data_IF_675966394130
#
_entry.id   IF_675966394130
#
_cell.length_a   1.000
_cell.length_b   1.000
_cell.length_c   1.000
_cell.angle_alpha   90.00
_cell.angle_beta   90.00
_cell.angle_gamma   90.00
#
_symmetry.space_group_name_H-M   'P 1'
#
loop_
_entity.id
_entity.type
_entity.pdbx_description
1 polymer ?
#
# COMPACT_ATOMS: atom_id res chain seq x y z
N UNK A 1 58.88 45.93 40.66
CA UNK A 1 59.31 44.66 40.58
C UNK A 1 59.11 44.08 39.35
N UNK A 2 59.46 43.45 38.64
CA UNK A 2 60.94 43.36 37.58
C UNK A 2 60.89 42.11 37.04
N UNK A 3 61.06 41.70 35.79
CA UNK A 3 61.10 40.67 35.09
C UNK A 3 60.10 40.10 34.26
N UNK A 4 60.33 39.97 33.13
CA UNK A 4 60.98 38.97 31.60
C UNK A 4 60.71 37.56 31.66
N UNK A 5 60.57 36.98 30.61
CA UNK A 5 61.07 37.61 29.22
C UNK A 5 60.31 36.17 28.20
N UNK A 6 60.43 35.92 27.36
CA UNK A 6 60.59 35.14 26.36
C UNK A 6 59.23 34.57 25.69
N UNK A 7 59.34 35.10 24.07
CA UNK A 7 59.27 33.97 23.44
C UNK A 7 59.95 33.25 22.40
N UNK A 8 60.53 32.22 21.67
CA UNK A 8 59.32 31.91 20.57
C UNK A 8 58.86 30.22 20.29
N UNK A 9 57.84 30.39 19.55
CA UNK A 9 58.85 29.69 18.24
C UNK A 9 57.63 29.44 17.24
N UNK A 10 57.71 29.67 15.69
CA UNK A 10 57.31 29.68 14.93
C UNK A 10 57.31 27.56 14.76
N UNK A 11 55.80 26.83 14.25
CA UNK A 11 56.10 25.82 13.50
C UNK A 11 55.07 25.95 12.38
N UNK A 12 55.64 26.31 11.08
CA UNK A 12 55.21 25.91 9.74
C UNK A 12 54.63 24.67 9.03
N UNK A 13 53.83 23.94 9.85
CA UNK A 13 53.39 22.55 9.04
C UNK A 13 53.12 22.68 7.71
N UNK A 14 53.41 22.90 6.41
CA UNK A 14 52.88 22.57 5.53
C UNK A 14 52.07 21.52 5.30
N UNK A 15 50.95 21.39 5.37
CA UNK A 15 50.23 20.29 4.73
C UNK A 15 50.27 20.25 3.13
N UNK A 16 50.39 19.61 3.02
CA UNK A 16 50.74 18.94 1.29
C UNK A 16 49.34 18.49 1.38
N UNK A 17 48.56 19.46 -0.02
CA UNK A 17 47.27 19.30 -0.91
C UNK A 17 47.46 17.80 -1.29
N UNK A 18 46.80 16.56 -1.26
CA UNK A 18 46.23 15.98 -2.14
C UNK A 18 45.17 16.09 -2.47
N UNK A 19 45.39 16.44 -3.91
CA UNK A 19 43.99 16.42 -4.81
C UNK A 19 44.30 15.26 -5.49
N UNK A 20 42.68 14.30 -4.61
CA UNK A 20 42.71 13.29 -5.60
C UNK A 20 41.10 13.62 -5.80
N UNK A 21 41.88 13.12 -7.69
CA UNK A 21 40.94 12.91 -8.88
C UNK A 21 40.33 11.44 -8.64
N UNK A 22 39.24 11.22 -7.94
CA UNK A 22 38.09 10.57 -8.05
C UNK A 22 37.94 10.62 -9.57
N UNK A 23 38.43 9.91 -10.48
CA UNK A 23 37.89 9.58 -11.75
C UNK A 23 36.24 9.51 -11.60
N UNK A 24 35.04 9.98 -12.32
CA UNK A 24 34.09 9.14 -12.01
C UNK A 24 34.22 7.82 -12.56
N UNK A 25 34.46 6.82 -11.69
CA UNK A 25 34.04 5.68 -12.48
C UNK A 25 32.51 5.38 -12.90
N UNK A 26 32.27 5.84 -14.50
CA UNK A 26 30.81 5.60 -14.97
C UNK A 26 30.42 4.31 -14.52
N UNK A 27 29.67 4.11 -13.55
CA UNK A 27 28.78 2.93 -13.53
C UNK A 27 28.30 2.17 -14.86
N UNK A 28 29.43 1.80 -15.22
CA UNK A 28 28.22 0.80 -16.17
C UNK A 28 27.17 0.08 -15.73
N UNK A 29 25.99 0.70 -15.42
CA UNK A 29 24.99 0.10 -15.42
C UNK A 29 25.09 -0.58 -16.48
N UNK A 30 25.69 -2.39 -15.77
CA UNK A 30 25.32 -3.72 -16.35
C UNK A 30 23.67 -3.70 -16.17
N UNK A 31 22.90 -3.70 -17.36
CA UNK A 31 21.83 -4.10 -17.12
C UNK A 31 21.47 -5.73 -16.80
N UNK A 32 20.50 -5.38 -15.56
CA UNK A 32 19.87 -6.91 -14.46
C UNK A 32 19.96 -7.56 -15.64
N UNK A 33 21.05 -8.69 -15.26
CA UNK A 33 21.09 -9.79 -15.71
C UNK A 33 20.47 -10.55 -15.92
N UNK A 34 19.62 -10.60 -16.89
CA UNK A 34 18.70 -11.27 -16.91
C UNK A 34 19.00 -12.91 -17.04
N UNK A 35 18.87 -13.80 -16.28
CA UNK A 35 19.42 -15.38 -15.74
C UNK A 35 17.39 -15.26 -16.02
N UNK A 36 17.54 -16.73 -16.80
CA UNK A 36 16.72 -17.36 -17.18
C UNK A 36 15.99 -17.85 -15.90
N UNK A 37 16.19 -17.70 -14.54
CA UNK A 37 15.39 -18.05 -13.42
C UNK A 37 15.07 -16.58 -12.88
N UNK A 38 14.57 -15.78 -13.38
CA UNK A 38 14.36 -14.65 -12.98
C UNK A 38 12.88 -14.46 -12.03
N UNK A 39 13.27 -14.91 -10.29
CA UNK A 39 11.90 -14.93 -9.58
C UNK A 39 11.14 -13.99 -9.39
N UNK A 40 9.79 -13.64 -9.60
CA UNK A 40 8.78 -12.93 -9.71
C UNK A 40 8.13 -12.82 -8.57
N UNK A 41 7.82 -11.74 -7.90
CA UNK A 41 7.17 -11.58 -6.78
C UNK A 41 6.18 -10.25 -6.91
N UNK A 42 5.05 -10.76 -5.89
CA UNK A 42 3.43 -9.94 -6.30
C UNK A 42 2.82 -9.81 -5.44
N UNK A 43 1.98 -9.37 -4.53
CA UNK A 43 1.14 -9.67 -3.69
C UNK A 43 -0.44 -9.59 -3.67
N UNK A 44 -1.03 -10.11 -3.56
CA UNK A 44 -2.13 -10.58 -3.99
C UNK A 44 -3.52 -10.49 -2.15
N UNK A 45 -4.58 -9.68 -2.10
CA UNK A 45 -5.52 -9.61 -1.26
C UNK A 45 -6.48 -11.25 -1.51
N UNK A 46 -6.46 -11.51 -0.54
CA UNK A 46 -6.95 -13.34 -0.57
C UNK A 46 -7.44 -13.50 0.56
N UNK A 47 -7.94 -14.79 0.64
CA UNK A 47 -8.91 -15.49 1.76
C UNK A 47 -7.60 -16.17 3.18
N UNK A 48 -8.21 -16.15 4.13
CA UNK A 48 -7.60 -16.10 5.14
C UNK A 48 -6.94 -17.77 5.39
N UNK A 49 -7.47 -18.51 4.45
CA UNK A 49 -7.21 -20.14 4.80
C UNK A 49 -5.76 -20.26 3.80
N UNK A 50 -5.21 -19.29 3.21
CA UNK A 50 -3.92 -19.65 2.64
C UNK A 50 -2.70 -19.22 3.69
N UNK A 51 -2.08 -19.88 4.17
CA UNK A 51 -0.78 -20.12 4.96
C UNK A 51 0.64 -20.00 3.99
N UNK A 52 1.72 -19.63 4.82
CA UNK A 52 2.93 -19.34 4.21
C UNK A 52 3.64 -20.67 3.92
N UNK A 53 4.44 -20.66 3.11
CA UNK A 53 4.93 -21.98 2.15
C UNK A 53 3.93 -22.48 1.23
N UNK A 54 2.86 -21.96 1.33
CA UNK A 54 1.72 -22.72 0.33
C UNK A 54 1.90 -22.86 -0.67
N UNK A 55 2.08 -23.85 -1.76
CA UNK A 55 1.81 -23.57 -3.20
C UNK A 55 0.99 -23.21 -3.42
N UNK A 56 0.56 -22.72 -4.54
CA UNK A 56 -0.36 -21.85 -5.60
C UNK A 56 0.03 -22.03 -7.12
N UNK A 57 -0.88 -23.01 -7.54
CA UNK A 57 -0.54 -22.71 -9.17
C UNK A 57 -1.44 -21.29 -9.60
N UNK A 58 -0.69 -20.85 -11.42
CA UNK A 58 -1.73 -20.24 -11.72
C UNK A 58 -2.89 -19.54 -11.79
N UNK A 59 -3.28 -20.93 -11.66
CA UNK A 59 -5.14 -21.00 -11.98
C UNK A 59 -6.07 -20.93 -10.74
N UNK A 60 -5.23 -21.43 -9.42
CA UNK A 60 -5.90 -20.61 -8.15
C UNK A 60 -5.45 -19.64 -8.22
N UNK A 61 -4.57 -19.22 -7.84
CA UNK A 61 -4.47 -17.21 -8.15
C UNK A 61 -5.30 -16.46 -8.77
N UNK A 62 -5.75 -16.83 -10.37
CA UNK A 62 -6.71 -16.45 -11.35
C UNK A 62 -8.05 -16.45 -10.50
N UNK A 63 -8.45 -18.28 -10.70
CA UNK A 63 -9.88 -18.57 -10.28
C UNK A 63 -10.12 -17.84 -8.81
N UNK A 64 -9.56 -18.55 -8.03
CA UNK A 64 -9.82 -17.69 -5.99
C UNK A 64 -9.19 -16.37 -5.87
N UNK A 65 -8.27 -16.22 -6.17
CA UNK A 65 -7.95 -14.34 -6.12
C UNK A 65 -8.06 -13.44 -7.03
N UNK A 66 -8.82 -13.85 -8.30
CA UNK A 66 -8.68 -12.75 -8.86
C UNK A 66 -7.75 -12.16 -9.35
N UNK A 67 -6.43 -12.33 -9.38
CA UNK A 67 -5.46 -11.83 -10.30
C UNK A 67 -5.58 -11.94 -11.54
N UNK A 68 -5.21 -11.15 -12.23
CA UNK A 68 -5.83 -10.92 -13.82
C UNK A 68 -4.19 -12.16 -14.24
N UNK A 69 -4.95 -12.87 -15.47
CA UNK A 69 -4.51 -13.69 -15.81
C UNK A 69 -2.72 -13.20 -16.85
N UNK A 70 -3.35 -12.10 -17.61
CA UNK A 70 -2.21 -11.06 -18.19
C UNK A 70 -1.18 -10.70 -17.68
N UNK A 71 -1.49 -10.03 -16.26
CA UNK A 71 -0.66 -9.41 -15.38
C UNK A 71 0.30 -10.84 -14.81
N UNK A 72 -0.73 -12.14 -14.37
CA UNK A 72 0.76 -12.69 -13.97
C UNK A 72 1.11 -13.80 -15.30
N UNK A 73 1.04 -13.35 -16.45
CA UNK A 73 1.69 -13.94 -17.69
C UNK A 73 3.02 -12.74 -17.78
N UNK A 74 2.51 -11.45 -17.64
CA UNK A 74 3.52 -10.40 -17.99
C UNK A 74 4.63 -9.77 -17.33
N UNK A 75 4.59 -10.84 -15.62
CA UNK A 75 5.47 -11.24 -14.54
C UNK A 75 6.00 -12.31 -14.84
N UNK A 76 5.43 -13.11 -15.88
CA UNK A 76 5.90 -14.36 -15.98
C UNK A 76 6.82 -13.96 -17.41
N UNK A 77 6.69 -13.27 -17.81
CA UNK A 77 8.10 -12.53 -18.84
C UNK A 77 9.11 -11.82 -18.51
N UNK A 78 8.87 -11.83 -17.09
CA UNK A 78 10.43 -10.53 -16.32
C UNK A 78 9.21 -9.50 -16.79
N UNK A 79 8.29 -8.82 -17.22
CA UNK A 79 8.01 -7.03 -17.07
C UNK A 79 6.62 -7.44 -16.13
N UNK A 80 7.61 -6.83 -15.21
CA UNK A 80 6.64 -5.77 -14.14
C UNK A 80 5.49 -4.93 -14.76
N UNK A 81 4.35 -4.75 -14.41
CA UNK A 81 3.59 -3.56 -15.28
C UNK A 81 4.01 -2.69 -14.40
N UNK A 82 3.94 -1.95 -15.67
CA UNK A 82 4.33 -0.14 -15.45
C UNK A 82 3.55 0.20 -14.47
N UNK A 83 3.65 0.62 -13.08
CA UNK A 83 2.88 1.29 -11.83
C UNK A 83 2.14 2.57 -12.41
N UNK A 84 1.70 2.71 -13.77
CA UNK A 84 1.52 4.33 -14.22
C UNK A 84 0.26 3.85 -14.73
N UNK A 85 -0.57 2.58 -14.82
CA UNK A 85 -1.66 1.93 -15.53
C UNK A 85 -2.84 2.43 -14.88
N UNK A 86 -2.52 1.82 -13.31
CA UNK A 86 -4.10 1.48 -12.66
C UNK A 86 -4.94 2.42 -12.35
N UNK A 87 -4.87 3.25 -13.49
CA UNK A 87 -6.34 4.40 -13.00
C UNK A 87 -6.88 4.58 -13.49
N UNK A 88 -7.42 3.32 -14.89
CA UNK A 88 -8.36 3.08 -16.01
C UNK A 88 -10.21 2.94 -14.85
N UNK A 89 -9.87 3.98 -14.19
CA UNK A 89 -11.43 4.27 -13.55
C UNK A 89 -12.65 3.84 -14.49
N UNK A 90 -13.46 2.68 -14.52
CA UNK A 90 -14.60 2.95 -15.40
C UNK A 90 -15.40 4.25 -14.99
N UNK A 91 -15.67 4.68 -15.97
CA UNK A 91 -16.92 5.77 -15.78
C UNK A 91 -17.97 5.30 -14.96
N UNK A 92 -18.68 5.38 -14.03
CA UNK A 92 -19.36 5.13 -13.32
C UNK A 92 -20.84 5.38 -13.45
N UNK A 93 -21.60 4.99 -14.38
CA UNK A 93 -22.96 6.09 -14.87
C UNK A 93 -23.71 6.17 -13.80
N UNK A 94 -24.56 7.80 -14.02
CA UNK A 94 -25.44 8.01 -12.86
C UNK A 94 -25.88 7.58 -12.72
N UNK A 95 -26.07 6.71 -12.00
CA UNK A 95 -27.81 6.03 -11.33
C UNK A 95 -28.30 6.44 -10.79
N UNK A 96 -28.97 7.81 -11.18
CA UNK A 96 -30.17 8.05 -9.94
C UNK A 96 -31.01 6.89 -9.18
N UNK A 97 -30.70 7.39 -7.92
CA UNK A 97 -31.01 6.39 -6.96
C UNK A 97 -32.63 6.44 -6.48
N UNK A 98 -33.26 5.82 -6.67
CA UNK A 98 -34.54 5.53 -6.01
C UNK A 98 -34.93 6.11 -4.58
N UNK A 99 -35.86 7.29 -4.67
CA UNK A 99 -36.30 7.65 -3.33
C UNK A 99 -37.08 6.79 -2.18
N UNK A 100 -36.12 5.89 -1.31
CA UNK A 100 -36.58 5.69 -0.21
C UNK A 100 -36.27 6.67 1.21
N UNK A 101 -37.19 7.00 1.77
CA UNK A 101 -37.46 7.80 2.89
C UNK A 101 -36.52 6.99 4.08
N UNK A 102 -35.21 6.87 4.36
CA UNK A 102 -34.87 5.99 5.81
C UNK A 102 -34.54 7.02 6.89
N UNK A 103 -35.11 6.99 8.35
CA UNK A 103 -35.14 7.81 9.41
C UNK A 103 -34.23 8.53 9.36
N UNK A 104 -34.70 10.22 9.95
CA UNK A 104 -33.17 11.29 9.40
C UNK A 104 -32.70 11.20 10.86
N UNK A 105 -31.82 10.19 10.97
CA UNK A 105 -30.43 10.69 11.66
C UNK A 105 -29.68 11.67 11.26
N UNK A 106 -29.82 12.85 12.34
CA UNK A 106 -29.14 14.12 11.81
C UNK A 106 -28.01 13.77 10.92
N UNK A 107 -27.42 14.20 10.25
CA UNK A 107 -26.58 14.26 9.29
C UNK A 107 -25.55 14.92 9.72
N UNK A 108 -24.41 14.63 10.75
CA UNK A 108 -23.51 15.69 10.50
C UNK A 108 -22.83 16.50 10.07
N UNK A 109 -23.01 17.59 10.04
CA UNK A 109 -22.93 19.19 9.25
C UNK A 109 -21.35 19.10 8.99
N UNK A 110 -20.97 18.68 7.98
CA UNK A 110 -19.93 18.95 7.09
C UNK A 110 -19.48 20.00 6.98
N UNK A 111 -17.99 20.51 7.82
CA UNK A 111 -17.71 21.61 7.63
C UNK A 111 -17.46 22.71 6.43
N UNK A 112 -18.38 23.09 5.76
CA UNK A 112 -18.48 23.53 4.65
C UNK A 112 -17.23 24.65 3.90
N UNK A 113 -15.95 23.99 3.56
CA UNK A 113 -14.72 24.82 3.13
C UNK A 113 -13.62 23.94 3.84
N UNK A 114 -13.70 23.16 4.88
CA UNK A 114 -12.28 22.53 4.78
C UNK A 114 -11.96 21.09 3.82
N UNK A 115 -10.60 21.61 3.39
CA UNK A 115 -10.14 20.74 2.38
C UNK A 115 -9.96 19.33 2.68
N UNK A 116 -9.93 19.22 3.97
CA UNK A 116 -9.80 17.78 4.87
C UNK A 116 -10.88 16.86 4.40
N UNK A 117 -12.00 17.32 4.41
CA UNK A 117 -13.31 16.95 4.10
C UNK A 117 -13.98 16.89 2.87
N UNK A 118 -13.20 16.82 1.88
CA UNK A 118 -13.09 16.45 0.44
C UNK A 118 -13.15 15.15 -0.02
N UNK A 119 -14.50 14.96 -0.42
CA UNK A 119 -14.21 13.61 -0.92
C UNK A 119 -13.27 12.87 -1.78
N UNK A 120 -12.88 12.00 -1.63
CA UNK A 120 -12.16 11.35 -2.78
C UNK A 120 -12.44 10.15 -3.49
N UNK A 121 -13.35 9.51 -2.54
CA UNK A 121 -13.68 8.26 -3.29
C UNK A 121 -15.10 7.60 -2.52
N UNK A 122 -15.89 7.45 -2.76
CA UNK A 122 -17.10 6.79 -2.28
C UNK A 122 -17.48 5.06 -2.87
N UNK A 123 -17.88 4.05 -2.37
CA UNK A 123 -18.38 3.09 -2.55
C UNK A 123 -19.15 2.13 -1.80
N UNK A 124 -19.74 1.03 -2.22
CA UNK A 124 -20.65 0.21 -0.75
C UNK A 124 -19.40 -0.95 -0.84
N UNK A 125 -19.47 -1.10 0.73
CA UNK A 125 -18.72 -2.37 1.65
C UNK A 125 -19.57 -3.60 1.48
N UNK A 126 -18.94 -4.39 1.82
CA UNK A 126 -19.64 -6.45 2.07
C UNK A 126 -20.69 -5.59 2.57
N UNK A 127 -21.00 -5.31 3.75
CA UNK A 127 -21.83 -4.94 4.47
C UNK A 127 -23.10 -3.89 4.15
N UNK A 128 -23.01 -3.77 2.68
CA UNK A 128 -24.53 -2.82 2.08
C UNK A 128 -24.11 -1.32 2.45
N UNK A 129 -23.02 -0.86 2.90
CA UNK A 129 -23.03 0.30 4.02
C UNK A 129 -22.12 1.26 2.82
N UNK A 130 -22.28 2.36 2.69
CA UNK A 130 -21.60 3.55 2.18
C UNK A 130 -20.35 3.57 2.78
N UNK A 131 -19.27 3.45 1.99
CA UNK A 131 -18.11 3.96 2.68
C UNK A 131 -17.66 5.25 1.88
N UNK A 132 -17.34 6.16 2.98
CA UNK A 132 -16.65 7.66 2.25
C UNK A 132 -15.19 7.37 2.48
N UNK A 133 -14.41 7.83 1.74
CA UNK A 133 -12.80 8.46 1.83
C UNK A 133 -12.85 9.60 0.99
N UNK A 134 -12.51 10.67 2.41
CA UNK A 134 -11.85 11.71 2.01
C UNK A 134 -10.43 12.00 2.15
N UNK A 135 -10.22 13.22 1.90
CA UNK A 135 -8.55 13.46 1.61
C UNK A 135 -7.91 13.53 3.26
N UNK A 136 -8.47 13.99 3.68
CA UNK A 136 -7.89 13.72 5.78
C UNK A 136 -6.91 14.55 5.78
N UNK A 137 -6.22 14.40 6.96
CA UNK A 137 -4.97 15.40 7.31
C UNK A 137 -4.17 14.00 7.71
N UNK A 138 -2.96 14.43 8.89
CA UNK A 138 -2.22 13.76 9.23
C UNK A 138 -2.26 12.85 10.68
N UNK A 139 -3.91 12.93 11.22
CA UNK A 139 -4.32 12.05 11.79
C UNK A 139 -5.38 11.45 11.56
N UNK A 140 -6.08 11.48 10.14
CA UNK A 140 -7.27 10.71 9.60
C UNK A 140 -7.44 10.36 7.93
N UNK A 141 -7.88 9.70 7.64
CA UNK A 141 -8.55 9.69 6.13
C UNK A 141 -6.94 8.91 5.18
N UNK A 142 -7.42 9.85 4.02
CA UNK A 142 -6.53 9.37 2.85
C UNK A 142 -5.04 9.56 3.08
N UNK A 143 -4.58 11.01 3.64
CA UNK A 143 -3.50 11.77 3.85
C UNK A 143 -2.53 11.16 4.90
N UNK A 144 -3.32 10.45 6.07
CA UNK A 144 -2.37 9.34 7.12
C UNK A 144 -2.77 8.23 6.43
N UNK A 145 -3.16 7.50 5.92
CA UNK A 145 -3.29 6.44 4.67
C UNK A 145 -1.98 5.87 4.27
N UNK A 146 -1.91 7.43 3.06
CA UNK A 146 -0.50 7.35 2.18
C UNK A 146 0.40 7.64 3.23
N UNK A 147 0.68 8.56 3.99
CA UNK A 147 1.77 9.46 4.72
C UNK A 147 2.25 8.60 5.92
N UNK A 148 1.74 8.22 6.46
CA UNK A 148 2.00 7.15 7.69
C UNK A 148 2.15 5.91 7.59
N UNK A 149 0.94 5.05 6.39
CA UNK A 149 0.72 3.84 6.76
C UNK A 149 0.93 3.08 5.40
N UNK A 150 1.37 3.96 4.09
CA UNK A 150 2.05 3.39 2.75
C UNK A 150 0.92 2.67 2.03
N UNK A 151 -0.14 3.13 2.13
CA UNK A 151 -1.63 2.09 1.59
C UNK A 151 -2.23 3.62 0.68
N UNK A 152 -2.67 3.01 -0.34
CA UNK A 152 -3.59 3.66 -1.63
C UNK A 152 -5.75 3.61 -1.04
N UNK A 153 -5.84 4.27 -1.65
CA UNK A 153 -7.35 3.84 -1.99
C UNK A 153 -7.39 2.68 -2.84
N UNK A 154 -7.43 1.87 -3.39
CA UNK A 154 -6.92 0.50 -3.76
C UNK A 154 -7.40 -0.23 -2.72
N UNK A 155 -6.09 -0.36 -2.18
CA UNK A 155 -6.39 -1.10 -0.69
C UNK A 155 -7.16 -1.00 0.40
N UNK A 156 -7.84 0.32 0.32
CA UNK A 156 -8.49 0.61 1.45
C UNK A 156 -10.24 -0.08 0.40
N UNK A 157 -10.43 0.33 -0.47
CA UNK A 157 -11.66 -0.16 -1.40
C UNK A 157 -11.80 -1.62 -1.12
N UNK A 158 -10.51 -2.55 -1.46
CA UNK A 158 -10.18 -4.03 -1.20
C UNK A 158 -10.97 -4.54 -0.10
N UNK A 159 -10.19 -4.00 1.02
CA UNK A 159 -10.29 -4.94 2.37
C UNK A 159 -11.35 -4.09 2.66
N UNK A 160 -12.47 -2.99 2.08
CA UNK A 160 -13.64 -3.02 2.75
C UNK A 160 -14.77 -3.96 2.24
N UNK A 161 -14.60 -3.90 0.44
CA UNK A 161 -15.53 -4.47 0.09
C UNK A 161 -15.82 -6.59 -0.14
N UNK A 162 -13.97 -6.89 0.32
CA UNK A 162 -13.69 -7.92 0.77
C UNK A 162 -13.09 -8.32 1.58
N UNK A 163 -13.64 -8.60 2.73
CA UNK A 163 -12.98 -8.40 4.01
C UNK A 163 -12.77 -9.76 4.10
N UNK A 164 -11.71 -10.50 4.73
CA UNK A 164 -10.89 -11.82 4.83
C UNK A 164 -12.25 -13.16 5.47
N UNK A 165 -12.76 -14.18 5.28
CA UNK A 165 -13.31 -15.09 5.93
C UNK A 165 -12.65 -15.23 7.02
N UNK A 166 -13.46 -14.99 8.07
CA UNK A 166 -12.87 -15.66 9.34
C UNK A 166 -12.28 -14.12 10.39
N UNK A 167 -12.22 -12.89 9.95
CA UNK A 167 -12.42 -12.04 10.42
C UNK A 167 -13.39 -10.56 10.23
N UNK A 168 -14.49 -11.49 11.48
CA UNK A 168 -15.26 -10.58 11.53
C UNK A 168 -15.35 -9.14 11.25
N UNK A 169 -16.10 -8.33 10.91
CA UNK A 169 -16.12 -6.69 11.31
C UNK A 169 -16.61 -6.29 12.35
N UNK A 170 -15.67 -5.81 12.77
CA UNK A 170 -15.65 -5.61 14.44
C UNK A 170 -15.93 -4.59 14.51
N UNK A 171 -16.79 -4.02 15.74
CA UNK A 171 -17.26 -2.53 15.85
C UNK A 171 -16.19 -1.71 16.62
N UNK A 172 -15.18 -1.26 16.38
CA UNK A 172 -14.02 -0.50 17.48
C UNK A 172 -14.65 0.27 18.48
N UNK A 173 -15.07 0.66 17.95
CA UNK A 173 -16.20 2.28 18.64
C UNK A 173 -17.47 2.40 18.31
N UNK A 174 -18.54 3.16 18.56
CA UNK A 174 -19.66 3.87 18.45
C UNK A 174 -19.36 4.44 16.77
N UNK A 175 -20.20 3.69 15.83
CA UNK A 175 -20.56 3.75 14.57
C UNK A 175 -19.16 3.43 13.84
N UNK A 176 -17.80 2.90 14.68
CA UNK A 176 -16.76 2.99 14.20
C UNK A 176 -16.57 1.28 13.63
N UNK A 177 -16.02 0.54 12.56
CA UNK A 177 -16.00 -0.27 11.93
C UNK A 177 -14.56 -1.23 11.26
N UNK A 178 -14.32 -2.19 11.65
CA UNK A 178 -12.92 -2.40 11.22
C UNK A 178 -12.95 -3.36 10.15
N UNK A 179 -12.79 -3.67 9.27
CA UNK A 179 -12.53 -4.47 8.22
C UNK A 179 -11.28 -4.97 7.85
N UNK A 180 -11.23 -6.27 7.76
CA UNK A 180 -9.34 -7.00 7.45
C UNK A 180 -9.60 -7.63 6.88
N UNK A 181 -8.54 -7.63 6.00
CA UNK A 181 -8.15 -8.20 4.51
C UNK A 181 -6.72 -9.11 5.09
N UNK A 182 -6.19 -9.99 4.34
CA UNK A 182 -5.12 -10.74 4.39
C UNK A 182 -4.38 -10.70 3.07
N UNK A 183 -3.01 -9.88 3.37
CA UNK A 183 -2.60 -9.72 1.64
C UNK A 183 -1.46 -10.49 1.53
N UNK A 184 -1.34 -11.40 0.85
CA UNK A 184 -0.58 -12.68 0.63
C UNK A 184 0.83 -11.96 -0.70
N UNK A 185 2.16 -12.53 0.28
CA UNK A 185 3.19 -11.80 -0.72
C UNK A 185 3.50 -13.28 -1.42
N UNK A 186 3.35 -13.17 -3.12
CA UNK A 186 3.78 -14.34 -3.67
C UNK A 186 4.89 -14.71 -4.22
N UNK A 187 5.77 -15.59 -4.16
CA UNK A 187 7.07 -15.54 -5.01
C UNK A 187 6.98 -16.67 -6.09
N UNK A 188 7.18 -16.56 -7.48
CA UNK A 188 6.70 -17.72 -7.89
C UNK A 188 8.61 -17.56 -8.82
N UNK A 189 8.63 -18.72 -9.12
CA UNK A 189 10.03 -18.96 -9.90
C UNK A 189 10.22 -20.32 -10.65
N UNK A 190 11.04 -20.77 -12.02
CA UNK A 190 10.90 -21.51 -12.49
C UNK A 190 10.32 -20.77 -14.00
N UNK A 191 10.52 -21.98 -15.60
CA UNK A 191 10.00 -21.56 -16.19
C UNK A 191 8.63 -21.76 -17.23
N UNK A 192 8.30 -20.87 -17.65
CA UNK A 192 6.87 -20.88 -18.30
C UNK A 192 5.63 -21.95 -18.11
N UNK A 193 6.48 -23.57 -18.14
CA UNK A 193 5.27 -24.41 -17.45
C UNK A 193 5.44 -25.40 -16.42
N UNK A 194 7.02 -25.21 -15.78
CA UNK A 194 7.21 -25.54 -14.71
C UNK A 194 6.97 -24.57 -13.57
N UNK A 195 6.48 -23.24 -13.80
CA UNK A 195 6.83 -22.63 -13.16
C UNK A 195 5.62 -22.70 -11.46
N UNK A 196 6.23 -22.39 -9.86
CA UNK A 196 5.89 -22.56 -8.91
C UNK A 196 5.68 -21.65 -8.35
N UNK A 197 4.75 -21.26 -7.65
CA UNK A 197 4.53 -19.60 -6.87
C UNK A 197 4.13 -20.47 -5.77
N UNK A 198 4.56 -19.58 -4.30
CA UNK A 198 4.49 -19.62 -3.16
C UNK A 198 4.13 -18.72 -2.74
N UNK A 199 3.52 -18.96 -1.17
CA UNK A 199 2.99 -17.81 -0.39
C UNK A 199 4.56 -17.57 0.73
N UNK A 200 4.85 -16.31 0.90
CA UNK A 200 6.33 -16.52 1.45
C UNK A 200 6.38 -15.43 2.58
N UNK A 201 4.95 -14.65 2.60
CA UNK A 201 4.72 -13.88 3.82
C UNK A 201 3.21 -13.72 3.60
N UNK A 202 2.95 -13.11 4.95
CA UNK A 202 1.62 -12.65 4.67
C UNK A 202 1.33 -11.48 5.79
N UNK A 203 0.50 -10.57 5.66
CA UNK A 203 0.14 -8.99 6.38
C UNK A 203 -1.07 -8.97 6.60
N UNK A 204 -1.99 -8.43 7.15
CA UNK A 204 -3.46 -8.41 7.58
C UNK A 204 -3.09 -6.48 7.52
N UNK A 205 -4.40 -6.42 6.48
CA UNK A 205 -4.57 -4.91 6.41
C UNK A 205 -5.72 -4.58 6.98
N UNK A 206 -6.03 -3.60 7.84
CA UNK A 206 -7.24 -3.45 8.88
C UNK A 206 -7.13 -1.67 8.19
N UNK A 207 -8.70 -1.69 8.28
CA UNK A 207 -9.40 -0.36 7.53
C UNK A 207 -10.23 -0.31 8.80
N UNK A 208 -10.12 0.83 8.89
CA UNK A 208 -11.27 1.47 10.01
C UNK A 208 -12.16 2.57 9.19
N UNK A 209 -13.43 2.83 9.38
CA UNK A 209 -14.43 3.43 8.54
C UNK A 209 -15.71 3.42 9.72
N UNK A 210 -15.34 4.91 10.07
CA UNK A 210 -16.59 5.32 11.33
C UNK A 210 -18.04 6.14 9.87
N UNK A 211 -18.97 5.58 10.02
CA UNK A 211 -20.03 5.85 9.41
C UNK A 211 -21.13 7.13 10.41
N UNK A 212 -20.71 7.00 11.58
CA UNK A 212 -21.36 7.81 12.23
C UNK A 212 -21.16 9.48 11.94
N UNK A 213 -19.73 9.61 11.47
CA UNK A 213 -19.20 11.03 11.16
C UNK A 213 -19.27 11.45 10.34
N UNK A 214 -18.71 12.28 9.84
CA UNK A 214 -18.32 12.90 8.45
C UNK A 214 -16.86 12.88 8.23
N UNK A 215 -16.35 12.07 8.78
CA UNK A 215 -15.22 11.90 8.43
C UNK A 215 -15.06 10.01 7.45
N UNK A 216 -16.14 9.61 7.56
CA UNK A 216 -15.75 8.07 6.77
C UNK A 216 -14.53 7.36 6.98
N UNK A 217 -13.68 7.08 6.33
CA UNK A 217 -12.58 6.26 6.54
C UNK A 217 -11.64 7.27 7.48
N UNK A 218 -11.04 6.79 8.61
CA UNK A 218 -10.45 7.46 9.37
C UNK A 218 -9.03 6.76 9.43
N UNK A 219 -8.90 5.43 9.00
CA UNK A 219 -7.27 4.99 8.51
C UNK A 219 -7.41 3.94 7.95
N UNK A 220 -5.81 3.45 7.83
CA UNK A 220 -6.09 1.80 6.79
C UNK A 220 -4.30 1.60 7.64
N UNK A 221 -4.08 0.49 7.63
CA UNK A 221 -2.76 0.18 8.06
C UNK A 221 -2.66 -1.70 8.17
N UNK A 222 -1.09 -2.05 8.07
CA UNK A 222 -0.44 -3.71 8.39
C UNK A 222 -0.51 -3.86 9.58
N UNK A 223 -1.15 -4.74 10.44
CA UNK A 223 -1.57 -5.09 11.55
C UNK A 223 0.10 -5.66 12.12
N UNK A 224 0.69 -5.42 13.31
CA UNK A 224 2.20 -5.83 13.35
C UNK A 224 3.08 -5.09 12.71
N UNK A 225 2.93 -3.98 12.05
CA UNK A 225 3.93 -2.84 11.53
C UNK A 225 3.23 -1.96 11.91
N UNK A 226 4.88 -1.57 12.96
CA UNK A 226 4.98 -0.26 13.52
C UNK A 226 4.58 0.85 12.74
N UNK A 227 5.16 0.60 11.87
CA UNK A 227 4.74 2.50 10.61
C UNK A 227 4.77 2.08 9.80
N UNK A 228 5.27 2.04 8.25
CA UNK A 228 5.07 1.61 7.04
C UNK A 228 4.58 0.49 6.65
N UNK A 229 3.10 0.23 6.05
CA UNK A 229 2.95 -1.28 4.93
C UNK A 229 4.42 -1.28 4.54
N UNK A 230 4.90 -2.60 4.18
CA UNK A 230 6.07 -2.90 3.20
C UNK A 230 5.07 -2.61 1.32
N UNK A 231 5.86 -1.95 0.56
CA UNK A 231 5.36 -1.53 -0.72
C UNK A 231 4.45 -2.80 -1.74
N UNK A 232 5.01 -3.38 -1.06
CA UNK A 232 4.23 -5.11 -1.82
C UNK A 232 3.00 -4.78 -1.49
N UNK A 233 2.59 -5.08 -0.49
CA UNK A 233 0.91 -4.59 -0.09
C UNK A 233 0.65 -3.30 -1.08
N UNK A 234 0.68 -2.57 -0.69
CA UNK A 234 0.52 -1.43 -1.65
C UNK A 234 -0.04 -1.83 -3.02
N UNK A 235 1.00 -2.25 -3.62
CA UNK A 235 1.19 -2.67 -4.86
C UNK A 235 0.25 -3.61 -5.29
N UNK A 236 -0.59 -4.19 -4.75
CA UNK A 236 -1.08 -5.81 -4.92
C UNK A 236 -1.89 -5.87 -6.10
N UNK A 237 -1.61 -7.06 -6.64
CA UNK A 237 -1.85 -7.02 -8.28
C UNK A 237 -3.48 -6.83 -8.55
N UNK A 238 -4.19 -7.08 -7.07
CA UNK A 238 -5.77 -7.09 -7.51
C UNK A 238 -6.15 -5.77 -6.81
N UNK A 239 -5.40 -5.66 -6.32
CA UNK A 239 -6.24 -3.94 -5.68
C UNK A 239 -7.00 -2.93 -6.37
N UNK A 240 -7.99 -3.18 -6.42
CA UNK A 240 -8.81 -2.31 -7.79
C UNK A 240 -10.13 -1.61 -6.96
#
# INVERSE_FOLDING_TARGET
MSRSALRPALGTAAALAALILAAPSALATTAPDRGDDAAVSFAVFGDTSLVDGQELSVAELTRDHHVDANLLRAYGQGTAPDDSEASDDPESPDVEAPDVEAPTAAAPTVQAGDPAYALVASWTSKDHRTVNLRRGNASWGLTKIEQKHNLNVAAVRTTTKYPAPGFPVKQAEPDSWNYVTKVLHVRCSGWLWWRTCKVVEFLNVTVTVNYGNAKGVITAYCLGVADRCPDWVKNAANAA
#
